data_IF_048218932705
#
_entry.id   IF_048218932705
#
_cell.length_a   1.000
_cell.length_b   1.000
_cell.length_c   1.000
_cell.angle_alpha   90.00
_cell.angle_beta   90.00
_cell.angle_gamma   90.00
#
_symmetry.space_group_name_H-M   'P 1'
#
loop_
_entity.id
_entity.type
_entity.pdbx_description
1 polymer ?
#
# COMPACT_ATOMS: atom_id res chain seq x y z
N UNK A 1 -4.67 -24.34 2.37
CA UNK A 1 -3.85 -23.02 2.48
C UNK A 1 -2.24 -23.76 2.24
N UNK A 2 -1.77 -24.14 1.05
CA UNK A 2 -0.33 -24.72 1.54
C UNK A 2 0.93 -23.51 2.45
N UNK A 3 0.16 -22.93 3.58
CA UNK A 3 1.60 -21.94 4.36
C UNK A 3 2.36 -22.61 5.18
N UNK A 4 3.55 -22.25 4.41
CA UNK A 4 4.98 -22.90 5.43
C UNK A 4 5.36 -21.92 6.34
N UNK A 5 5.51 -21.83 7.44
CA UNK A 5 5.67 -20.71 8.32
C UNK A 5 7.09 -21.34 9.29
N UNK A 6 8.19 -20.21 9.10
CA UNK A 6 9.21 -20.67 9.81
C UNK A 6 8.78 -20.70 11.34
N UNK A 7 10.17 -20.49 12.43
CA UNK A 7 10.03 -20.35 13.74
C UNK A 7 9.56 -18.73 13.86
N UNK A 8 7.81 -18.53 14.42
CA UNK A 8 8.70 -16.96 14.52
C UNK A 8 6.76 -16.58 15.35
N UNK A 9 6.52 -15.25 15.40
CA UNK A 9 5.04 -14.66 15.75
C UNK A 9 4.06 -14.18 14.80
N UNK A 10 3.04 -14.75 14.27
CA UNK A 10 2.12 -13.89 13.76
C UNK A 10 0.81 -13.53 15.02
N UNK A 11 0.17 -12.09 14.31
CA UNK A 11 -0.94 -11.33 14.98
C UNK A 11 -1.84 -11.16 14.33
N UNK A 12 -3.00 -11.23 14.45
CA UNK A 12 -4.25 -10.64 13.63
C UNK A 12 -3.57 -10.46 12.22
N UNK A 13 -3.14 -11.70 11.25
CA UNK A 13 -2.35 -11.19 10.21
C UNK A 13 -2.69 -12.11 9.34
N UNK A 14 -3.20 -12.66 8.02
CA UNK A 14 -3.50 -13.55 6.95
C UNK A 14 -2.54 -13.67 5.90
N UNK A 15 -2.58 -15.17 5.91
CA UNK A 15 -1.51 -15.48 4.88
C UNK A 15 -2.49 -16.63 3.90
N UNK A 16 -2.76 -16.29 2.77
CA UNK A 16 -3.45 -16.87 1.29
C UNK A 16 -2.90 -18.63 0.89
N UNK A 17 -1.57 -18.34 1.14
CA UNK A 17 -0.52 -19.59 1.52
C UNK A 17 -0.29 -19.58 0.03
N UNK A 18 0.74 -20.76 -0.89
CA UNK A 18 1.21 -21.34 -1.79
C UNK A 18 0.70 -22.00 -2.81
N UNK A 19 1.06 -21.44 -3.98
CA UNK A 19 0.58 -22.48 -5.21
C UNK A 19 1.16 -22.93 -5.86
N UNK A 20 2.87 -22.25 -5.77
CA UNK A 20 4.07 -22.97 -6.12
C UNK A 20 4.87 -23.70 -4.71
N UNK A 21 6.01 -24.37 -5.06
CA UNK A 21 6.85 -25.01 -4.25
C UNK A 21 7.71 -24.13 -3.88
N UNK A 22 8.58 -23.64 -4.58
CA UNK A 22 9.66 -22.34 -4.39
C UNK A 22 9.42 -21.18 -4.71
N UNK A 23 9.65 -20.23 -2.97
CA UNK A 23 10.65 -20.90 -1.94
C UNK A 23 9.70 -21.77 -1.25
N UNK A 24 10.29 -22.62 -0.72
CA UNK A 24 9.89 -24.12 0.07
C UNK A 24 8.96 -23.04 1.47
N UNK A 25 9.16 -21.47 1.77
CA UNK A 25 8.61 -21.44 3.44
C UNK A 25 7.27 -20.25 2.09
N UNK A 26 6.59 -20.00 3.09
CA UNK A 26 6.03 -18.71 3.52
C UNK A 26 6.51 -17.26 4.33
N UNK A 27 7.41 -17.77 5.30
CA UNK A 27 7.94 -16.95 5.91
C UNK A 27 9.29 -17.99 6.50
N UNK A 28 10.44 -17.45 6.51
CA UNK A 28 11.92 -17.79 6.98
C UNK A 28 11.28 -17.75 8.84
N UNK A 29 12.94 -18.13 9.34
CA UNK A 29 13.26 -18.04 10.98
C UNK A 29 13.18 -16.49 11.15
N UNK A 30 12.73 -17.06 12.40
CA UNK A 30 12.79 -15.11 12.93
C UNK A 30 11.84 -14.12 12.60
N UNK A 31 10.43 -14.39 11.88
CA UNK A 31 9.82 -13.91 11.56
C UNK A 31 8.72 -13.42 12.77
N UNK A 32 8.32 -12.25 12.29
CA UNK A 32 7.01 -11.15 13.15
C UNK A 32 6.12 -10.81 11.97
N UNK A 33 5.26 -11.31 11.96
CA UNK A 33 3.89 -10.61 11.14
C UNK A 33 2.86 -10.19 12.36
N UNK A 34 2.70 -8.95 12.22
CA UNK A 34 1.79 -8.22 12.83
C UNK A 34 0.66 -8.03 12.42
N UNK A 35 -0.15 -6.92 13.07
CA UNK A 35 -2.03 -7.06 13.05
C UNK A 35 -2.03 -5.93 11.50
N UNK A 36 -2.59 -6.63 11.06
CA UNK A 36 -3.13 -5.85 9.79
C UNK A 36 -2.16 -6.72 8.54
N UNK A 37 -1.56 -7.22 8.19
CA UNK A 37 -0.62 -7.77 7.53
C UNK A 37 -1.34 -8.88 7.30
N UNK A 38 -1.14 -8.62 5.29
CA UNK A 38 -1.67 -9.84 4.67
C UNK A 38 -0.80 -10.19 3.90
N UNK A 39 -0.48 -11.29 3.28
CA UNK A 39 0.49 -12.11 2.10
C UNK A 39 -0.49 -12.60 1.32
N UNK A 40 -0.90 -12.06 -0.02
CA UNK A 40 -1.15 -13.13 -0.87
C UNK A 40 -0.75 -14.44 -1.52
N UNK A 41 -1.14 -14.65 -2.60
CA UNK A 41 -0.69 -16.43 -2.83
C UNK A 41 0.91 -16.08 -3.48
N UNK A 42 1.69 -16.88 -2.80
CA UNK A 42 3.20 -17.07 -2.68
C UNK A 42 3.40 -16.03 -2.51
N UNK A 43 3.29 -14.84 -1.67
CA UNK A 43 4.23 -13.94 -1.34
C UNK A 43 4.39 -14.36 0.19
N UNK A 44 6.19 -13.83 -0.20
CA UNK A 44 6.30 -14.37 1.15
C UNK A 44 7.42 -13.63 1.54
N UNK A 45 8.04 -13.53 2.97
CA UNK A 45 9.34 -13.33 3.66
C UNK A 45 10.17 -14.19 4.07
N UNK A 46 11.50 -13.73 3.71
CA UNK A 46 13.01 -14.67 4.32
C UNK A 46 12.88 -14.79 5.91
N UNK A 47 14.33 -14.83 6.39
CA UNK A 47 14.58 -14.64 7.66
C UNK A 47 14.93 -13.32 8.70
N UNK A 48 14.11 -13.50 9.88
CA UNK A 48 14.08 -12.13 10.98
C UNK A 48 13.47 -11.05 10.23
N UNK A 49 12.35 -11.32 9.58
CA UNK A 49 11.45 -10.01 8.86
C UNK A 49 10.37 -9.65 10.19
N UNK A 50 10.25 -8.36 10.11
CA UNK A 50 9.33 -7.65 11.19
C UNK A 50 8.08 -7.14 10.25
N UNK A 51 7.19 -7.51 10.26
CA UNK A 51 5.73 -6.24 9.06
C UNK A 51 4.74 -6.38 9.92
N UNK A 52 3.94 -4.64 9.26
CA UNK A 52 2.55 -4.31 10.26
C UNK A 52 2.06 -3.75 9.73
N UNK A 53 0.92 -4.04 9.19
CA UNK A 53 -0.40 -3.11 8.35
C UNK A 53 0.49 -3.11 7.13
N UNK A 54 1.33 -4.17 6.75
CA UNK A 54 1.36 -4.59 5.42
C UNK A 54 0.41 -5.99 4.33
N UNK A 55 0.71 -5.46 3.10
CA UNK A 55 -0.09 -6.34 1.91
C UNK A 55 0.85 -6.18 0.77
N UNK A 56 1.16 -7.77 0.73
CA UNK A 56 1.92 -8.00 -0.27
C UNK A 56 1.02 -8.64 -1.23
N UNK A 57 0.68 -8.22 -2.44
CA UNK A 57 0.48 -8.79 -3.64
C UNK A 57 0.90 -9.88 -4.20
N UNK A 58 -0.20 -10.99 -4.67
CA UNK A 58 0.91 -12.31 -5.57
C UNK A 58 2.36 -11.79 -5.47
N UNK A 59 3.50 -13.26 -5.13
CA UNK A 59 4.60 -13.19 -5.54
C UNK A 59 5.77 -11.86 -4.89
N UNK A 60 5.10 -11.16 -4.27
CA UNK A 60 5.79 -10.17 -3.60
C UNK A 60 6.98 -10.98 -2.37
N UNK A 61 7.94 -10.54 -2.67
CA UNK A 61 9.08 -11.45 -1.68
C UNK A 61 9.97 -10.09 -0.97
N UNK A 62 9.89 -10.51 0.26
CA UNK A 62 10.86 -9.91 1.44
C UNK A 62 12.37 -10.43 1.59
N UNK A 63 13.06 -9.69 1.30
CA UNK A 63 14.43 -10.97 2.21
C UNK A 63 14.57 -10.51 3.38
N UNK A 64 16.01 -10.67 3.79
CA UNK A 64 16.10 -11.12 5.38
C UNK A 64 16.40 -9.93 6.13
N UNK A 65 16.14 -8.91 7.96
CA UNK A 65 16.76 -8.96 8.00
C UNK A 65 15.28 -7.54 8.02
N UNK A 66 14.34 -7.58 7.81
CA UNK A 66 13.88 -6.34 7.13
C UNK A 66 13.07 -5.80 8.27
N UNK A 67 12.74 -4.59 8.53
CA UNK A 67 11.52 -3.82 8.73
C UNK A 67 10.52 -3.29 8.13
N UNK A 68 9.13 -3.68 7.67
CA UNK A 68 8.89 -3.38 6.46
C UNK A 68 7.00 -2.77 7.34
N UNK A 69 6.69 -2.10 7.42
CA UNK A 69 5.79 -1.94 8.06
C UNK A 69 5.06 -0.31 7.61
N UNK A 70 3.55 -0.37 7.49
CA UNK A 70 2.78 0.62 6.37
C UNK A 70 3.15 0.56 5.13
N UNK A 71 2.91 -0.76 3.99
CA UNK A 71 3.20 -0.59 2.89
C UNK A 71 2.38 -1.49 1.83
N UNK A 72 1.92 -1.36 1.11
CA UNK A 72 1.04 -2.50 -0.37
C UNK A 72 2.25 -2.05 -1.10
N UNK A 73 2.82 -3.32 -1.72
CA UNK A 73 3.71 -3.57 -2.47
C UNK A 73 2.88 -4.89 -3.67
N UNK A 74 3.06 -4.53 -4.77
CA UNK A 74 2.14 -5.33 -6.08
C UNK A 74 2.89 -5.53 -6.93
N UNK A 75 2.83 -5.79 -7.55
CA UNK A 75 3.89 -6.43 -9.27
C UNK A 75 4.43 -7.56 -9.33
N UNK A 76 4.61 -8.01 -10.68
CA UNK A 76 5.12 -9.37 -11.20
C UNK A 76 4.35 -9.92 -11.81
N UNK A 77 4.82 -10.86 -12.13
CA UNK A 77 3.72 -11.67 -13.58
C UNK A 77 4.47 -12.98 -13.58
N UNK A 78 4.72 -13.43 -12.22
CA UNK A 78 5.12 -15.22 -11.99
C UNK A 78 6.40 -15.42 -10.51
N UNK A 79 6.20 -16.66 -9.96
CA UNK A 79 7.09 -16.77 -9.50
C UNK A 79 8.44 -17.19 -9.52
N UNK A 80 8.56 -16.73 -10.74
CA UNK A 80 10.20 -17.19 -11.37
C UNK A 80 11.05 -16.08 -10.98
N UNK A 81 12.44 -16.34 -10.99
CA UNK A 81 13.22 -15.44 -10.81
C UNK A 81 13.28 -14.14 -12.13
N UNK A 82 13.39 -13.15 -11.71
CA UNK A 82 13.36 -11.98 -12.39
C UNK A 82 11.72 -11.77 -13.13
N UNK A 83 10.72 -12.53 -11.82
CA UNK A 83 9.33 -12.08 -12.30
C UNK A 83 8.27 -11.12 -10.95
N UNK A 84 9.08 -12.01 -9.99
CA UNK A 84 8.43 -11.64 -8.83
C UNK A 84 9.00 -10.00 -8.15
N UNK A 85 8.68 -9.74 -7.61
CA UNK A 85 8.48 -7.96 -6.88
C UNK A 85 9.54 -8.11 -6.03
N UNK A 86 10.66 -7.63 -5.70
CA UNK A 86 11.87 -8.14 -4.61
C UNK A 86 11.43 -6.56 -3.80
N UNK A 87 11.75 -7.16 -2.21
CA UNK A 87 12.53 -5.73 -1.34
C UNK A 87 13.64 -6.66 -0.64
N UNK A 88 14.91 -6.51 -1.35
CA UNK A 88 16.28 -6.91 -0.50
C UNK A 88 16.16 -6.92 0.72
N UNK A 89 17.45 -8.03 1.28
CA UNK A 89 17.28 -8.00 2.75
C UNK A 89 18.02 -6.79 3.23
N UNK A 90 17.77 -6.63 4.35
CA UNK A 90 17.90 -5.39 5.05
C UNK A 90 17.43 -4.15 5.26
N UNK A 91 16.84 -4.05 4.28
CA UNK A 91 15.51 -2.61 3.43
C UNK A 91 14.62 -2.47 4.93
N UNK A 92 14.57 -0.99 4.69
CA UNK A 92 13.49 -0.45 6.05
C UNK A 92 12.36 0.39 5.53
N UNK A 93 11.40 0.50 5.37
CA UNK A 93 10.16 1.26 5.74
C UNK A 93 10.42 2.27 6.72
N UNK A 94 11.07 3.51 6.86
CA UNK A 94 10.70 4.32 7.88
C UNK A 94 9.44 4.92 7.97
N UNK A 95 8.09 4.15 8.95
CA UNK A 95 6.59 4.64 8.75
C UNK A 95 6.47 5.48 10.06
N UNK A 96 7.51 6.03 10.73
CA UNK A 96 7.50 7.14 11.92
C UNK A 96 8.43 8.40 11.80
N UNK A 97 7.57 9.10 11.86
CA UNK A 97 8.73 11.08 11.72
C UNK A 97 8.73 11.41 13.19
N UNK A 98 10.23 11.65 12.76
CA UNK A 98 10.18 12.79 14.55
C UNK A 98 9.51 13.34 15.16
N UNK A 99 8.18 13.72 14.68
CA UNK A 99 7.30 14.27 15.35
C UNK A 99 6.22 13.08 15.41
N UNK A 100 6.12 12.22 15.83
CA UNK A 100 5.43 11.24 16.48
C UNK A 100 3.79 11.09 15.22
N UNK A 101 4.22 11.26 14.59
CA UNK A 101 3.48 11.13 13.55
C UNK A 101 3.35 9.86 12.54
N UNK A 102 2.47 9.10 11.97
CA UNK A 102 2.00 7.76 11.36
C UNK A 102 1.21 7.78 9.57
N UNK A 103 1.06 9.25 9.36
CA UNK A 103 0.49 9.56 8.13
C UNK A 103 1.23 8.87 6.91
N UNK A 104 2.51 8.02 6.77
CA UNK A 104 3.72 8.07 6.25
C UNK A 104 3.25 6.75 5.26
N UNK A 105 1.94 5.54 5.25
CA UNK A 105 1.94 4.83 4.55
C UNK A 105 2.51 4.85 2.94
N UNK A 106 3.38 4.05 2.78
CA UNK A 106 3.43 3.52 0.96
C UNK A 106 3.41 2.62 0.44
N UNK A 107 3.20 3.42 -0.88
CA UNK A 107 2.48 2.65 -2.17
C UNK A 107 3.06 2.03 -3.24
N UNK A 108 3.43 1.12 -3.05
CA UNK A 108 4.84 0.42 -4.12
C UNK A 108 3.73 -0.11 -5.31
N UNK A 109 3.67 0.16 -6.83
CA UNK A 109 2.99 -0.46 -7.38
C UNK A 109 1.70 0.15 -6.96
N UNK A 110 0.38 -0.37 -7.42
CA UNK A 110 -0.98 -0.02 -7.46
C UNK A 110 -2.04 -1.22 -7.27
N UNK A 111 -3.04 -1.60 -6.66
CA UNK A 111 -3.95 -2.24 -6.17
C UNK A 111 -5.00 -2.49 -7.70
N UNK A 112 -5.38 -1.05 -8.40
CA UNK A 112 -6.22 -1.08 -9.44
C UNK A 112 -5.70 -1.89 -10.97
N UNK A 113 -4.42 -1.75 -11.00
CA UNK A 113 -3.43 -2.33 -11.96
C UNK A 113 -2.76 -4.03 -11.21
N UNK A 114 -2.55 -3.71 -9.90
CA UNK A 114 -2.02 -5.27 -9.38
C UNK A 114 -2.68 -6.83 -9.33
N UNK A 115 -3.83 -6.50 -8.96
CA UNK A 115 -4.69 -7.23 -8.99
C UNK A 115 -4.74 -8.40 -10.10
N UNK A 116 -4.24 -8.07 -11.19
CA UNK A 116 -4.81 -8.65 -12.74
C UNK A 116 -3.17 -9.49 -12.76
N UNK A 117 -1.95 -9.40 -11.63
CA UNK A 117 -0.99 -10.25 -12.08
C UNK A 117 -0.08 -9.78 -13.58
N UNK A 118 0.07 -9.48 -14.39
CA UNK A 118 0.59 -8.53 -15.24
C UNK A 118 1.57 -7.19 -15.35
N UNK A 119 1.41 -6.81 -14.35
CA UNK A 119 2.28 -5.76 -14.50
C UNK A 119 4.35 -5.81 -14.05
N UNK A 120 4.63 -5.27 -14.49
CA UNK A 120 6.13 -5.46 -14.76
C UNK A 120 6.50 -4.88 -13.14
N UNK A 121 7.20 -6.43 -12.24
CA UNK A 121 7.91 -6.48 -10.95
C UNK A 121 8.75 -5.27 -10.39
N UNK A 122 8.45 -4.91 -9.12
CA UNK A 122 9.29 -3.91 -8.56
C UNK A 122 10.50 -4.67 -8.18
N UNK A 123 11.60 -3.70 -8.41
CA UNK A 123 13.22 -4.11 -7.53
C UNK A 123 13.54 -3.13 -6.52
N UNK A 124 13.82 -3.07 -5.03
CA UNK A 124 14.11 -2.29 -4.02
C UNK A 124 15.61 -2.84 -3.60
N UNK A 125 16.55 -2.67 -4.10
CA UNK A 125 18.22 -3.53 -3.55
C UNK A 125 18.35 -4.04 -2.14
N UNK A 126 19.20 -4.39 -2.07
CA UNK A 126 19.25 -4.56 -0.49
C UNK A 126 19.95 -3.43 0.61
N UNK A 127 19.72 -3.60 1.60
CA UNK A 127 19.88 -2.13 2.63
C UNK A 127 19.30 -1.09 2.16
N UNK A 128 18.20 -1.06 1.22
CA UNK A 128 17.61 0.17 1.19
C UNK A 128 16.57 0.50 1.98
N UNK A 129 16.94 1.84 2.38
CA UNK A 129 15.30 2.80 3.00
C UNK A 129 14.88 3.64 2.23
N UNK A 130 13.27 3.45 2.48
CA UNK A 130 12.57 4.20 2.13
C UNK A 130 11.97 5.06 3.38
N UNK A 131 11.42 6.20 2.90
CA UNK A 131 11.08 7.16 3.58
C UNK A 131 9.29 7.45 3.57
N UNK A 132 8.91 7.23 4.44
CA UNK A 132 7.07 7.13 4.06
C UNK A 132 6.86 8.94 3.87
N UNK A 133 5.97 9.22 3.13
CA UNK A 133 5.22 8.48 2.59
C UNK A 133 5.51 8.54 1.11
N UNK A 134 6.20 7.26 0.49
CA UNK A 134 6.43 6.85 -0.78
C UNK A 134 5.32 6.15 -1.97
N UNK A 135 6.13 6.48 -3.35
CA UNK A 135 5.15 5.58 -4.58
C UNK A 135 6.07 4.99 -5.07
N UNK A 136 5.38 4.24 -5.87
CA UNK A 136 6.74 3.40 -7.07
C UNK A 136 5.37 3.14 -7.66
N UNK A 137 5.83 3.48 -9.23
CA UNK A 137 5.63 2.79 -10.47
C UNK A 137 6.02 1.59 -10.90
N UNK A 138 4.98 0.73 -11.22
CA UNK A 138 5.29 -0.54 -11.42
C UNK A 138 6.97 -0.51 -12.73
N UNK A 139 8.00 -1.28 -12.17
CA UNK A 139 9.32 -1.05 -12.74
C UNK A 139 9.97 -0.77 -12.53
N UNK A 140 9.72 0.11 -11.33
CA UNK A 140 10.71 0.95 -10.70
C UNK A 140 11.81 0.23 -10.01
N UNK A 141 12.77 0.35 -10.30
CA UNK A 141 14.50 -0.17 -9.57
C UNK A 141 15.14 1.08 -8.43
N UNK A 142 15.58 -0.01 -7.54
CA UNK A 142 16.52 0.95 -6.92
C UNK A 142 17.67 -0.03 -6.35
N UNK A 143 18.86 0.56 -7.01
CA UNK A 143 20.32 0.02 -6.34
C UNK A 143 20.21 -0.01 -5.15
N UNK A 144 21.21 -1.01 -4.35
CA UNK A 144 21.34 -1.44 -2.73
C UNK A 144 21.96 -0.34 -1.92
N UNK A 145 21.72 -0.33 -0.64
CA UNK A 145 22.26 0.77 0.17
C UNK A 145 21.80 2.39 0.40
N UNK A 146 20.35 2.72 -0.90
CA UNK A 146 19.77 3.87 -1.54
C UNK A 146 18.91 3.81 -0.24
N UNK A 147 18.75 5.48 0.14
CA UNK A 147 17.78 5.68 0.58
C UNK A 147 16.84 6.85 -0.45
N UNK A 148 15.64 6.45 -0.29
CA UNK A 148 14.43 7.04 -1.52
C UNK A 148 13.68 7.54 -0.65
N UNK A 149 12.63 8.64 -1.01
CA UNK A 149 11.44 9.27 -0.57
C UNK A 149 10.85 10.02 -1.52
N UNK A 150 9.71 10.22 -2.00
CA UNK A 150 8.44 10.41 -2.71
C UNK A 150 8.32 9.72 -3.60
N UNK A 151 8.43 9.99 -5.08
CA UNK A 151 8.19 8.96 -6.01
C UNK A 151 9.05 8.40 -7.01
N UNK A 152 9.02 7.04 -6.94
CA UNK A 152 10.06 6.18 -7.54
C UNK A 152 9.29 5.78 -9.43
N UNK A 153 10.05 6.30 -10.21
CA UNK A 153 9.44 6.49 -11.89
C UNK A 153 10.16 4.28 -11.93
N UNK A 154 9.57 4.21 -13.22
CA UNK A 154 9.91 3.06 -13.96
C UNK A 154 10.83 3.13 -13.99
N UNK A 155 12.21 1.94 -14.30
CA UNK A 155 13.17 2.25 -14.29
C UNK A 155 14.44 2.49 -12.75
N UNK A 156 15.38 2.71 -13.36
CA UNK A 156 16.83 2.96 -12.04
C UNK A 156 16.54 4.39 -11.53
N UNK A 157 16.15 4.59 -10.22
CA UNK A 157 15.66 5.18 -9.06
C UNK A 157 17.23 5.57 -8.45
N UNK A 158 18.19 6.72 -8.71
CA UNK A 158 19.44 6.94 -8.13
C UNK A 158 18.79 7.27 -6.59
N UNK A 159 19.82 7.16 -5.46
CA UNK A 159 19.47 7.90 -4.09
C UNK A 159 20.22 9.38 -4.81
N UNK A 160 19.32 9.97 -3.80
CA UNK A 160 19.84 11.25 -3.77
C UNK A 160 21.02 11.53 -2.89
N UNK A 161 22.27 12.23 -3.68
CA UNK A 161 23.34 12.49 -2.22
C UNK A 161 23.27 12.82 -0.96
N UNK A 162 23.42 12.00 -0.20
CA UNK A 162 23.73 12.50 1.37
C UNK A 162 24.45 14.22 1.47
N UNK A 163 23.52 15.14 1.74
CA UNK A 163 24.00 16.28 2.14
C UNK A 163 24.72 16.42 3.29
N UNK A 164 26.13 17.05 3.28
CA UNK A 164 26.58 16.99 4.32
C UNK A 164 26.25 18.68 5.04
N UNK A 165 25.12 18.99 4.97
CA UNK A 165 24.75 20.34 5.37
C UNK A 165 24.77 20.45 6.73
N UNK A 166 25.11 21.70 7.44
CA UNK A 166 24.95 21.67 9.01
C UNK A 166 23.72 21.75 9.49
N UNK A 167 23.74 21.78 10.87
CA UNK A 167 22.75 21.15 11.42
C UNK A 167 21.82 22.79 11.51
N UNK A 168 20.57 22.41 11.39
CA UNK A 168 19.70 23.56 11.18
C UNK A 168 18.54 23.57 12.18
N UNK A 169 18.00 24.48 13.06
CA UNK A 169 17.26 24.43 13.76
C UNK A 169 16.16 23.76 13.59
N UNK A 170 15.89 22.71 14.28
CA UNK A 170 14.59 21.52 14.34
C UNK A 170 13.42 21.52 15.07
N UNK A 171 12.41 22.40 14.87
CA UNK A 171 10.90 22.74 15.92
C UNK A 171 9.84 21.41 15.72
N UNK A 172 10.07 20.43 16.28
CA UNK A 172 8.92 19.73 16.59
C UNK A 172 7.65 19.44 16.41
N UNK A 173 7.28 21.02 17.07
CA UNK A 173 6.02 21.15 16.78
C UNK A 173 5.43 22.16 15.39
N UNK A 174 6.24 22.43 14.46
CA UNK A 174 6.71 22.71 13.67
C UNK A 174 6.51 22.09 12.37
N UNK A 175 5.08 21.63 11.39
CA UNK A 175 4.85 20.80 10.58
C UNK A 175 5.54 21.79 9.05
N UNK A 176 5.22 20.41 8.28
CA UNK A 176 6.15 21.06 6.48
C UNK A 176 4.75 21.31 6.17
N UNK A 177 4.58 21.09 4.47
CA UNK A 177 3.71 20.66 3.71
C UNK A 177 3.10 19.66 3.70
N UNK A 178 1.54 20.07 4.06
CA UNK A 178 1.08 18.68 4.70
C UNK A 178 0.17 18.16 3.14
N UNK A 179 -0.29 19.18 1.94
CA UNK A 179 -1.05 18.56 1.33
C UNK A 179 -0.94 17.32 0.34
N UNK A 180 1.02 16.93 0.10
CA UNK A 180 1.59 16.04 -0.32
C UNK A 180 1.20 14.88 0.50
N UNK A 181 1.11 15.10 1.74
CA UNK A 181 1.15 13.98 2.40
C UNK A 181 -0.17 13.29 2.70
N UNK A 182 -1.28 14.20 2.97
CA UNK A 182 -2.85 14.18 2.40
C UNK A 182 -3.22 13.40 1.62
N UNK A 183 -2.22 13.68 0.36
CA UNK A 183 -2.95 13.58 -0.94
C UNK A 183 -2.24 12.20 -1.53
N UNK A 184 -1.04 11.74 -0.82
CA UNK A 184 -0.46 10.01 -0.95
C UNK A 184 -1.25 9.73 0.00
N UNK A 185 -1.86 9.51 1.29
CA UNK A 185 -2.41 8.98 1.91
C UNK A 185 -3.75 8.77 1.59
N UNK A 186 -4.24 9.89 0.57
CA UNK A 186 -6.08 9.52 0.50
C UNK A 186 -5.78 8.51 -0.88
N UNK A 187 -4.77 8.81 -1.55
CA UNK A 187 -4.20 7.76 -2.70
C UNK A 187 -4.26 6.56 -2.07
N UNK A 188 -3.12 6.28 -1.29
CA UNK A 188 -3.47 5.05 -0.47
C UNK A 188 -4.63 4.43 0.07
N UNK A 189 -5.69 5.31 0.68
CA UNK A 189 -6.62 4.63 0.90
C UNK A 189 -7.84 4.14 0.02
N UNK A 190 -7.41 5.15 -1.20
CA UNK A 190 -8.46 4.41 -2.53
C UNK A 190 -8.33 3.45 -3.06
N UNK A 191 -6.60 3.11 -2.98
CA UNK A 191 -6.30 2.03 -3.54
C UNK A 191 -6.48 0.66 -2.72
N UNK A 192 -7.07 0.86 -1.22
CA UNK A 192 -6.99 -0.26 -0.71
C UNK A 192 -8.66 -0.65 -0.97
N UNK A 193 -9.44 0.77 -0.84
CA UNK A 193 -11.08 0.76 -1.40
C UNK A 193 -10.88 -0.19 -2.69
N UNK A 194 -10.18 0.15 -3.95
CA UNK A 194 -10.09 -0.99 -4.33
C UNK A 194 -9.74 -2.41 -4.48
N UNK A 195 -8.80 -2.65 -3.39
CA UNK A 195 -8.32 -3.97 -2.72
C UNK A 195 -10.02 -4.74 -2.51
N UNK A 196 -10.59 -3.62 -1.10
CA UNK A 196 -12.10 -4.35 -0.76
C UNK A 196 -12.89 -4.91 -1.51
N UNK A 197 -13.13 -4.13 -2.41
CA UNK A 197 -13.95 -4.48 -3.89
C UNK A 197 -13.50 -5.47 -4.68
N UNK A 198 -11.97 -5.66 -4.93
CA UNK A 198 -11.40 -6.92 -5.47
C UNK A 198 -11.86 -7.98 -4.57
N UNK A 199 -11.66 -8.32 -3.50
CA UNK A 199 -12.21 -9.12 -2.58
C UNK A 199 -13.45 -9.36 -2.26
N UNK A 200 -14.35 -8.84 -2.47
CA UNK A 200 -15.81 -8.71 -2.38
C UNK A 200 -16.22 -9.03 -3.95
N UNK A 201 -15.64 -8.90 -5.15
CA UNK A 201 -16.36 -8.92 -6.30
C UNK A 201 -15.22 -10.21 -6.68
N UNK A 202 -14.22 -10.08 -6.79
CA UNK A 202 -13.03 -11.38 -7.81
C UNK A 202 -12.98 -12.17 -7.15
N UNK A 203 -12.35 -12.15 -5.56
CA UNK A 203 -12.04 -13.17 -4.76
C UNK A 203 -13.37 -14.15 -4.21
N UNK A 204 -13.96 -13.21 -3.60
CA UNK A 204 -15.00 -14.30 -2.89
C UNK A 204 -16.23 -15.48 -3.67
N UNK A 205 -16.41 -14.82 -4.93
CA UNK A 205 -16.89 -15.69 -5.74
C UNK A 205 -16.00 -16.69 -6.31
N UNK A 206 -14.86 -16.76 -6.13
CA UNK A 206 -13.95 -17.58 -7.02
C UNK A 206 -13.72 -18.72 -5.30
N UNK A 207 -14.38 -18.65 -4.06
CA UNK A 207 -14.25 -19.31 -3.10
C UNK A 207 -15.99 -20.37 -2.97
N UNK A 208 -16.25 -19.72 -3.37
CA UNK A 208 -18.28 -20.69 -3.45
C UNK A 208 -18.10 -22.20 -3.43
N UNK A 209 -18.58 -22.72 -2.75
CA UNK A 209 -18.14 -24.15 -2.48
C UNK A 209 -17.10 -24.66 -1.21
N UNK A 210 -16.27 -23.63 -0.86
CA UNK A 210 -15.07 -24.23 -0.36
C UNK A 210 -15.10 -22.81 0.80
N UNK A 211 -15.97 -24.23 2.06
CA UNK A 211 -15.88 -23.10 3.18
C UNK A 211 -14.72 -22.75 3.91
N UNK A 212 -13.60 -23.35 3.67
CA UNK A 212 -12.10 -22.78 4.46
C UNK A 212 -12.08 -21.98 3.68
N UNK A 213 -12.08 -21.58 2.39
CA UNK A 213 -11.44 -20.79 1.04
C UNK A 213 -12.25 -19.47 1.46
N UNK A 214 -13.52 -19.34 1.53
CA UNK A 214 -14.48 -18.50 1.73
C UNK A 214 -14.43 -17.78 3.17
N UNK A 215 -13.96 -18.45 3.97
CA UNK A 215 -13.92 -17.92 5.66
C UNK A 215 -11.92 -17.48 5.56
N UNK A 216 -11.00 -17.48 4.69
CA UNK A 216 -9.49 -17.34 4.70
C UNK A 216 -10.29 -15.69 3.88
N UNK A 217 -10.75 -15.83 2.49
CA UNK A 217 -11.05 -14.64 1.86
C UNK A 217 -11.30 -13.36 2.55
N UNK A 218 -12.99 -13.78 3.61
CA UNK A 218 -13.65 -13.11 4.95
C UNK A 218 -12.43 -12.73 5.53
N UNK A 219 -11.55 -13.33 6.15
CA UNK A 219 -10.45 -12.54 7.04
C UNK A 219 -9.53 -11.83 5.94
N UNK A 220 -9.16 -12.31 4.50
CA UNK A 220 -8.17 -11.32 3.83
C UNK A 220 -8.75 -9.80 3.78
N UNK A 221 -10.49 -9.84 3.56
CA UNK A 221 -10.91 -8.89 3.17
C UNK A 221 -11.13 -8.05 4.70
N UNK A 222 -10.84 -8.55 5.61
CA UNK A 222 -11.11 -7.50 7.32
C UNK A 222 -9.48 -7.06 7.51
N UNK A 223 -8.67 -7.78 7.26
CA UNK A 223 -7.39 -7.38 7.25
C UNK A 223 -7.32 -6.04 6.32
N UNK A 224 -7.90 -5.96 4.95
CA UNK A 224 -8.13 -5.00 4.26
C UNK A 224 -8.99 -3.65 5.09
N UNK A 225 -9.87 -4.00 5.61
CA UNK A 225 -10.33 -2.92 6.43
C UNK A 225 -10.03 -2.40 7.01
N UNK A 226 -9.78 -3.32 8.11
CA UNK A 226 -8.30 -2.62 9.16
C UNK A 226 -7.14 -1.90 9.06
N UNK A 227 -7.00 -1.83 7.55
CA UNK A 227 -5.87 -1.45 6.92
C UNK A 227 -6.73 0.13 6.53
N UNK A 228 -7.63 0.45 6.23
CA UNK A 228 -8.24 1.45 5.98
C UNK A 228 -9.09 2.25 7.23
N UNK A 229 -9.56 1.64 8.19
CA UNK A 229 -9.92 2.26 9.36
C UNK A 229 -7.99 3.00 10.13
N UNK A 230 -6.97 1.95 10.00
CA UNK A 230 -5.89 2.87 10.29
C UNK A 230 -5.60 3.86 10.09
N UNK A 231 -5.52 4.18 8.34
CA UNK A 231 -4.72 5.34 7.69
C UNK A 231 -5.77 6.18 8.29
N UNK A 232 -6.77 6.42 7.62
CA UNK A 232 -7.89 7.35 8.45
C UNK A 232 -7.61 7.59 9.79
N UNK A 233 -7.44 6.64 10.80
CA UNK A 233 -7.05 6.94 11.97
C UNK A 233 -6.06 7.90 12.08
N UNK A 234 -4.98 7.43 11.66
CA UNK A 234 -3.51 8.34 11.35
C UNK A 234 -3.43 9.59 10.48
N UNK A 235 -4.45 10.02 9.08
CA UNK A 235 -4.61 11.24 8.77
C UNK A 235 -5.16 11.96 10.06
N UNK A 236 -6.25 11.76 10.90
CA UNK A 236 -6.90 12.59 11.86
C UNK A 236 -5.59 12.62 12.59
N UNK A 237 -5.07 11.73 13.38
CA UNK A 237 -4.22 11.95 14.34
C UNK A 237 -3.04 13.52 13.21
N UNK A 238 -2.61 13.30 12.30
CA UNK A 238 -1.73 14.06 11.42
C UNK A 238 -2.64 15.49 11.18
N UNK A 239 -3.91 15.54 11.18
CA UNK A 239 -5.00 16.68 11.58
C UNK A 239 -5.02 16.93 12.35
N UNK A 240 -5.22 16.53 13.81
CA UNK A 240 -5.11 16.89 15.29
C UNK A 240 -4.01 17.98 15.62
N UNK A 241 -2.90 17.74 14.81
CA UNK A 241 -1.51 18.50 15.43
C UNK A 241 -1.19 19.69 14.49
N UNK A 242 -2.09 19.84 13.68
CA UNK A 242 -2.06 21.08 12.69
C UNK A 242 -2.43 22.53 13.47
N UNK A 243 -3.37 22.23 14.57
CA UNK A 243 -3.45 23.46 15.36
C UNK A 243 -2.48 23.91 16.55
N UNK A 244 -1.72 22.92 17.07
CA UNK A 244 -0.22 23.33 17.59
C UNK A 244 0.76 24.20 16.86
N UNK A 245 0.94 23.24 14.72
CA UNK A 245 1.83 23.78 14.44
C UNK A 245 1.34 25.22 13.64
N UNK A 246 0.00 25.56 13.20
CA UNK A 246 -0.11 27.05 13.23
C UNK A 246 0.23 27.75 14.16
N UNK A 247 -0.27 27.61 15.51
CA UNK A 247 0.36 28.47 16.28
C UNK A 247 1.44 28.91 16.50
N UNK A 248 2.56 27.66 16.44
CA UNK A 248 3.75 27.92 17.01
C UNK A 248 4.42 28.99 15.09
N UNK A 249 4.07 28.21 13.97
CA UNK A 249 4.23 29.46 12.72
C UNK A 249 3.77 30.87 13.07
N UNK A 250 2.30 31.10 13.46
CA UNK A 250 2.06 31.87 13.11
C UNK A 250 3.06 32.96 14.79
N UNK A 251 3.49 32.54 15.51
CA UNK A 251 4.80 33.25 16.25
C UNK A 251 6.30 33.46 16.05
N UNK A 252 6.16 32.50 15.03
CA UNK A 252 7.62 32.90 14.78
C UNK A 252 7.76 33.36 13.39
N UNK A 253 6.15 33.07 13.12
CA UNK A 253 6.74 33.45 11.19
C UNK A 253 5.46 33.34 10.52
N UNK A 254 4.50 34.50 10.82
CA UNK A 254 3.12 34.97 9.99
C UNK A 254 2.82 34.92 8.88
N UNK A 255 4.01 35.31 8.15
CA UNK A 255 3.49 35.04 6.77
C UNK A 255 3.96 33.98 5.57
N UNK A 256 4.19 32.56 6.62
CA UNK A 256 4.98 31.22 6.35
C UNK A 256 3.44 30.27 5.38
N UNK A 257 4.10 29.83 4.08
CA UNK A 257 3.27 29.79 2.88
C UNK A 257 2.04 28.31 3.11
N UNK A 258 3.39 28.00 4.60
CA UNK A 258 2.36 26.66 5.07
C UNK A 258 1.07 26.87 6.02
N UNK A 259 1.11 28.02 6.00
CA UNK A 259 0.18 28.20 7.03
C UNK A 259 -1.53 28.21 6.84
N UNK A 260 -1.97 28.62 5.43
CA UNK A 260 -3.27 28.42 4.97
C UNK A 260 -3.23 27.30 4.49
N UNK A 261 -2.34 26.06 4.24
CA UNK A 261 -2.58 24.61 4.12
C UNK A 261 -3.08 24.04 5.34
N UNK A 262 -2.16 24.03 5.87
CA UNK A 262 -2.43 23.48 7.94
C UNK A 262 -3.90 24.01 8.21
N UNK A 263 -4.04 25.27 8.13
CA UNK A 263 -5.75 25.54 8.25
C UNK A 263 -6.95 24.96 7.50
N UNK A 264 -6.35 24.61 6.31
CA UNK A 264 -7.13 24.04 5.34
C UNK A 264 -7.33 22.75 5.59
N UNK A 265 -6.65 21.98 6.26
CA UNK A 265 -6.32 20.45 6.51
C UNK A 265 -7.01 20.72 7.89
N UNK A 266 -7.14 21.32 9.08
CA UNK A 266 -7.92 21.50 10.30
C UNK A 266 -9.38 21.71 10.04
N UNK A 267 -9.57 22.90 9.49
CA UNK A 267 -11.02 22.88 9.01
C UNK A 267 -11.66 21.84 8.23
N UNK A 268 -10.86 21.08 7.49
CA UNK A 268 -12.00 20.55 6.21
C UNK A 268 -12.02 18.87 6.86
N UNK A 269 -10.96 18.71 7.55
CA UNK A 269 -10.96 17.40 8.18
C UNK A 269 -12.40 16.72 8.66
N UNK A 270 -13.09 17.09 9.00
CA UNK A 270 -14.24 16.48 9.65
C UNK A 270 -15.00 15.99 8.06
N UNK A 271 -15.40 17.00 7.52
CA UNK A 271 -15.96 16.74 6.22
C UNK A 271 -15.17 15.70 5.36
N UNK A 272 -13.52 15.70 5.15
CA UNK A 272 -12.65 15.28 4.17
C UNK A 272 -12.53 13.39 5.38
N UNK A 273 -12.64 12.90 6.52
CA UNK A 273 -12.97 11.79 7.45
C UNK A 273 -14.29 11.30 6.92
N UNK A 274 -15.41 12.31 7.24
CA UNK A 274 -17.05 11.59 6.65
C UNK A 274 -16.66 10.97 5.62
N UNK A 275 -16.07 11.32 4.37
CA UNK A 275 -15.83 10.96 2.81
C UNK A 275 -15.63 9.63 2.96
N UNK A 276 -13.97 9.59 3.49
CA UNK A 276 -13.06 8.68 3.45
C UNK A 276 -13.81 7.51 4.79
N UNK A 277 -14.52 7.68 5.41
CA UNK A 277 -14.95 6.74 6.19
C UNK A 277 -16.54 6.01 5.21
N UNK A 278 -16.76 6.67 4.25
CA UNK A 278 -17.84 6.35 3.25
C UNK A 278 -17.53 6.01 1.92
N UNK A 279 -15.99 5.31 2.30
CA UNK A 279 -15.02 4.38 1.19
C UNK A 279 -15.80 3.28 0.63
N UNK A 280 -16.99 2.22 1.63
CA UNK A 280 -17.96 0.88 1.44
C UNK A 280 -18.63 1.89 -0.26
N UNK A 281 -19.17 2.95 0.16
CA UNK A 281 -20.52 3.35 -0.88
C UNK A 281 -19.76 3.42 -2.37
N UNK A 282 -18.24 3.19 -2.31
CA UNK A 282 -18.05 3.38 -3.93
C UNK A 282 -17.93 2.44 -4.56
N UNK A 283 -18.21 0.66 -3.57
CA UNK A 283 -18.02 -0.39 -3.99
C UNK A 283 -19.53 -0.99 -4.83
N UNK A 284 -19.11 -0.53 -6.23
CA UNK A 284 -20.13 -1.13 -7.63
C UNK A 284 -19.61 -2.98 -7.76
N UNK A 285 -20.97 -3.35 -8.11
CA UNK A 285 -20.69 -4.81 -8.23
C UNK A 285 -19.63 -4.98 -9.55
N UNK A 286 -18.97 -5.74 -9.73
CA UNK A 286 -18.05 -5.89 -10.61
C UNK A 286 -18.70 -6.43 -12.31
N UNK A 287 -17.93 -6.13 -13.27
CA UNK A 287 -18.36 -5.88 -14.26
C UNK A 287 -19.07 -7.38 -14.87
N UNK A 288 -19.93 -7.95 -15.97
CA UNK A 288 -20.84 -9.25 -15.96
C UNK A 288 -19.35 -9.70 -16.56
N UNK A 289 -18.59 -9.07 -17.54
CA UNK A 289 -17.84 -9.51 -18.62
C UNK A 289 -16.21 -10.09 -17.92
N UNK A 290 -15.82 -9.71 -16.54
CA UNK A 290 -15.16 -9.85 -15.66
C UNK A 290 -15.57 -10.97 -14.64
N UNK A 291 -16.77 -11.13 -14.16
CA UNK A 291 -17.36 -12.08 -13.23
C UNK A 291 -17.58 -13.19 -13.91
N UNK A 292 -17.93 -13.25 -15.66
CA UNK A 292 -18.09 -14.31 -16.39
C UNK A 292 -16.42 -15.14 -16.67
N UNK A 293 -15.79 -14.42 -17.18
CA UNK A 293 -14.39 -14.66 -16.98
C UNK A 293 -13.53 -15.60 -16.09
N UNK A 294 -13.60 -14.50 -14.84
CA UNK A 294 -13.01 -15.42 -13.46
C UNK A 294 -13.97 -16.91 -13.57
N UNK A 295 -16.00 -16.83 -13.42
CA UNK A 295 -16.04 -18.16 -13.74
C UNK A 295 -15.26 -19.34 -14.68
N UNK A 296 -15.31 -18.73 -15.84
CA UNK A 296 -15.02 -19.74 -17.15
C UNK A 296 -13.21 -20.20 -16.72
N UNK A 297 -12.27 -19.10 -16.11
CA UNK A 297 -10.69 -19.59 -15.90
C UNK A 297 -10.74 -20.29 -14.92
N UNK A 298 -11.65 -20.45 -13.78
CA UNK A 298 -12.26 -21.22 -12.66
C UNK A 298 -12.54 -22.51 -12.93
N UNK A 299 -13.22 -22.87 -13.93
CA UNK A 299 -13.76 -24.30 -14.48
C UNK A 299 -12.77 -25.02 -15.24
N UNK A 300 -11.79 -24.02 -15.58
CA UNK A 300 -10.65 -24.50 -16.66
C UNK A 300 -9.36 -25.15 -16.08
N UNK A 301 -9.08 -24.29 -14.85
CA UNK A 301 -7.50 -24.08 -14.18
C UNK A 301 -7.47 -24.92 -13.03
N UNK A 302 -9.22 -24.86 -12.35
CA UNK A 302 -9.49 -25.57 -11.21
C UNK A 302 -9.22 -24.31 -10.10
N UNK A 303 -8.93 -24.75 -8.41
CA UNK A 303 -8.50 -23.52 -7.90
C UNK A 303 -7.58 -22.75 -7.28
N UNK A 304 -6.60 -23.11 -8.33
CA UNK A 304 -5.61 -22.11 -8.15
C UNK A 304 -6.01 -20.40 -8.27
N UNK A 305 -5.95 -19.61 -7.95
CA UNK A 305 -5.91 -17.95 -7.77
C UNK A 305 -5.42 -17.71 -9.15
N UNK A 306 -3.65 -17.59 -8.73
CA UNK A 306 -2.59 -16.94 -9.74
C UNK A 306 -2.91 -17.65 -11.23
N UNK A 307 -3.33 -18.87 -11.37
CA UNK A 307 -3.60 -19.32 -12.71
C UNK A 307 -5.27 -18.77 -13.08
N UNK A 308 -5.97 -18.76 -12.71
CA UNK A 308 -7.32 -18.44 -12.64
C UNK A 308 -7.16 -16.52 -13.22
N UNK A 309 -6.61 -15.98 -12.40
CA UNK A 309 -6.35 -14.15 -12.80
C UNK A 309 -5.64 -14.19 -14.07
N UNK A 310 -4.47 -14.90 -14.50
CA UNK A 310 -3.01 -15.40 -15.18
C UNK A 310 -4.07 -15.44 -16.66
N UNK A 311 -5.42 -16.38 -16.46
CA UNK A 311 -5.97 -17.02 -17.76
C UNK A 311 -7.50 -16.01 -17.99
N UNK A 312 -7.55 -14.65 -17.48
CA UNK A 312 -8.48 -13.67 -17.82
C UNK A 312 -7.97 -13.17 -19.58
N UNK A 313 -8.97 -13.07 -20.10
CA UNK A 313 -8.45 -12.29 -21.29
C UNK A 313 -9.00 -10.88 -21.02
N UNK A 314 -7.91 -10.66 -22.14
CA UNK A 314 -7.79 -8.94 -22.42
C UNK A 314 -8.62 -8.13 -22.15
N UNK A 315 -10.20 -8.24 -22.77
CA UNK A 315 -11.52 -7.34 -22.50
C UNK A 315 -11.84 -7.54 -20.89
N UNK A 316 -11.94 -8.67 -20.08
CA UNK A 316 -11.76 -9.11 -18.84
C UNK A 316 -11.33 -7.65 -18.10
N UNK A 317 -9.90 -8.38 -18.17
CA UNK A 317 -8.53 -7.21 -17.65
C UNK A 317 -8.88 -6.08 -17.34
N UNK A 318 -9.34 -5.66 -18.77
CA UNK A 318 -9.25 -3.88 -19.29
C UNK A 318 -10.64 -3.47 -18.45
N UNK A 319 -12.00 -4.19 -18.23
CA UNK A 319 -12.99 -3.84 -17.34
C UNK A 319 -13.10 -4.13 -16.05
N UNK A 320 -12.13 -4.50 -15.49
CA UNK A 320 -11.64 -5.08 -13.86
C UNK A 320 -11.33 -4.26 -14.12
N UNK A 321 -9.58 -3.38 -14.22
CA UNK A 321 -9.16 -2.29 -14.70
C UNK A 321 -9.78 -1.20 -14.14
N UNK A 322 -10.92 -0.60 -15.53
CA UNK A 322 -11.41 0.50 -15.18
C UNK A 322 -12.87 0.46 -14.18
N UNK A 323 -13.24 -0.60 -13.63
CA UNK A 323 -13.84 -0.78 -12.44
C UNK A 323 -13.07 -0.32 -11.44
N UNK A 324 -11.98 -1.00 -11.25
CA UNK A 324 -11.02 -0.59 -9.83
C UNK A 324 -10.89 0.47 -9.62
N UNK A 325 -10.44 1.30 -11.12
CA UNK A 325 -10.19 2.63 -11.38
C UNK A 325 -10.99 3.59 -10.90
N UNK A 326 -12.62 3.49 -11.29
CA UNK A 326 -13.47 4.04 -11.14
C UNK A 326 -13.81 3.96 -9.57
N UNK A 327 -13.51 3.07 -9.18
CA UNK A 327 -13.38 3.19 -7.44
C UNK A 327 -12.23 3.93 -6.65
N UNK A 328 -11.22 3.85 -7.09
CA UNK A 328 -10.43 4.69 -6.51
C UNK A 328 -10.07 6.14 -6.78
N UNK A 329 -11.03 6.37 -7.55
CA UNK A 329 -10.95 7.75 -8.15
C UNK A 329 -11.96 8.56 -7.42
N UNK A 330 -13.06 8.33 -7.17
CA UNK A 330 -14.16 8.26 -5.92
C UNK A 330 -13.76 8.89 -4.89
N UNK A 331 -13.22 7.55 -4.50
CA UNK A 331 -11.95 8.06 -2.98
C UNK A 331 -11.58 9.17 -3.15
N UNK A 332 -10.74 8.95 -3.82
CA UNK A 332 -9.31 9.84 -4.19
C UNK A 332 -9.86 11.34 -5.21
N UNK A 333 -10.98 11.35 -4.83
CA UNK A 333 -11.63 12.75 -6.55
C UNK A 333 -10.99 14.21 -6.59
N UNK A 334 -10.60 14.77 -7.22
CA UNK A 334 -9.62 16.04 -6.95
C UNK A 334 -10.52 16.73 -6.60
N UNK A 335 -11.35 17.27 -5.76
CA UNK A 335 -12.46 18.05 -5.23
C UNK A 335 -12.04 17.68 -3.69
N UNK A 336 -11.75 16.95 -3.46
CA UNK A 336 -11.69 16.51 -1.84
C UNK A 336 -9.83 16.87 -1.98
N UNK A 337 -9.04 16.68 -2.81
CA UNK A 337 -7.76 17.19 -2.76
C UNK A 337 -7.69 19.09 -3.27
N UNK A 338 -8.67 19.54 -3.81
CA UNK A 338 -8.58 20.76 -3.65
C UNK A 338 -9.18 21.73 -2.52
N UNK A 339 -9.54 20.48 -1.51
CA UNK A 339 -9.80 21.50 -0.16
C UNK A 339 -8.72 22.06 0.43
N UNK A 340 -7.00 21.60 -0.04
CA UNK A 340 -6.18 21.95 0.16
C UNK A 340 -5.43 23.22 -0.45
N UNK A 341 -4.93 23.75 -0.44
CA UNK A 341 -4.25 25.08 -1.11
C UNK A 341 -2.81 24.46 -1.45
N UNK A 342 -2.22 24.80 -2.74
CA UNK A 342 -0.68 24.62 -2.85
C UNK A 342 -0.18 26.03 -2.67
N UNK A 343 1.10 25.27 -2.36
CA UNK A 343 1.83 26.84 -1.66
C UNK A 343 2.67 26.97 -2.47
N UNK A 344 2.16 28.47 -2.98
CA UNK A 344 3.00 29.34 -4.17
C UNK A 344 4.19 29.58 -3.19
N UNK A 345 5.24 29.31 -3.72
CA UNK A 345 6.28 29.77 -3.29
C UNK A 345 6.70 31.24 -4.18
N UNK A 346 6.24 32.55 -3.84
CA UNK A 346 6.55 33.53 -3.78
C UNK A 346 8.48 33.46 -4.04
N UNK A 347 8.31 33.83 -5.37
CA UNK A 347 9.47 33.89 -6.02
C UNK A 347 11.10 35.09 -5.11
#
# INVERSE_FOLDING_TARGET
>A
PRTVLGCGVAEDAVFLGKEVDDPAFTTGYGFRVRKGSLYEEDANSAQHTDTKMTILLPWVTLGSNINWCDVLVAGGVGPGLGQFSEVGSGAVHFNFTPRGDKATASLLGDVTDGVFLDRSRLFLGGNTSLVGPCEADFGAVTGAGGRHAGRLAAGLNAAPPVDGGAAREFDLEIYGAVKRVVASQVRYIAQLSALAAWYAGGRAPLARGDAERTALYARGAEIVALNIAERIGQLGGLAARMERSVRRLEERAPRDARLPQQRALLRHWPAMQARLLAHGESHQPPPDVLTAALQAAQALHGPAYTRIVRALPPPAREAGRRWLAGIAARVASDDLLALLPDIVRTS
#
